data_IF_328255004946
#
_entry.id   IF_328255004946
#
_cell.length_a   1.000
_cell.length_b   1.000
_cell.length_c   1.000
_cell.angle_alpha   90.00
_cell.angle_beta   90.00
_cell.angle_gamma   90.00
#
_symmetry.space_group_name_H-M   'P 1'
#
loop_
_entity.id
_entity.type
_entity.pdbx_description
1 polymer ?
#
# COMPACT_ATOMS: atom_id res chain seq x y z
N UNK A 1 -1.19 -21.98 -3.30
CA UNK A 1 -1.94 -20.96 -2.97
C UNK A 1 -2.69 -20.30 -4.27
N UNK A 2 -3.53 -19.89 -5.35
CA UNK A 2 -3.93 -19.98 -6.70
C UNK A 2 -3.96 -19.02 -6.87
N UNK A 3 -3.44 -18.36 -8.07
CA UNK A 3 -3.28 -16.45 -8.27
C UNK A 3 -4.68 -15.81 -8.29
N UNK A 4 -5.84 -16.91 -8.07
CA UNK A 4 -7.39 -16.41 -7.87
C UNK A 4 -7.36 -15.75 -6.54
N UNK A 5 -6.97 -16.10 -6.13
CA UNK A 5 -7.46 -15.40 -3.98
C UNK A 5 -6.97 -14.14 -4.04
N UNK A 6 -5.90 -14.23 -4.98
CA UNK A 6 -4.70 -13.04 -5.24
C UNK A 6 -5.37 -11.44 -6.33
N UNK A 7 -6.47 -11.49 -7.03
CA UNK A 7 -6.93 -10.81 -7.57
C UNK A 7 -8.14 -10.71 -6.86
N UNK A 8 -8.65 -11.30 -6.06
CA UNK A 8 -9.72 -11.46 -5.33
C UNK A 8 -9.56 -10.07 -4.39
N UNK A 9 -8.52 -10.44 -3.45
CA UNK A 9 -8.11 -9.19 -2.33
C UNK A 9 -7.75 -7.90 -3.09
N UNK A 10 -7.39 -7.94 -4.33
CA UNK A 10 -6.90 -6.30 -5.06
C UNK A 10 -7.93 -6.01 -5.60
N UNK A 11 -9.26 -6.73 -5.82
CA UNK A 11 -10.14 -5.91 -6.60
C UNK A 11 -11.28 -5.03 -5.52
N UNK A 12 -11.26 -5.86 -4.33
CA UNK A 12 -11.64 -5.33 -3.13
C UNK A 12 -11.63 -3.88 -2.48
N UNK A 13 -10.69 -3.99 -3.15
CA UNK A 13 -9.94 -2.20 -2.15
C UNK A 13 -10.35 -0.60 -3.62
N UNK A 14 -10.40 -1.54 -4.73
CA UNK A 14 -10.72 -0.37 -5.63
C UNK A 14 -11.88 -0.26 -5.97
N UNK A 15 -13.15 -1.14 -5.99
CA UNK A 15 -14.60 -1.10 -5.70
C UNK A 15 -15.16 -0.30 -5.14
N UNK A 16 -14.82 0.18 -3.58
CA UNK A 16 -15.10 1.30 -2.88
C UNK A 16 -14.56 2.75 -2.95
N UNK A 17 -13.46 2.73 -3.97
CA UNK A 17 -12.94 4.29 -4.18
C UNK A 17 -14.19 4.66 -5.60
N UNK A 18 -14.46 3.66 -6.32
CA UNK A 18 -15.37 4.06 -7.80
C UNK A 18 -16.97 4.33 -7.32
N UNK A 19 -17.46 3.95 -6.51
CA UNK A 19 -18.67 4.21 -5.37
C UNK A 19 -18.86 5.72 -5.14
N UNK A 20 -18.12 5.84 -4.44
CA UNK A 20 -17.71 7.15 -3.78
C UNK A 20 -17.69 8.38 -4.75
N UNK A 21 -17.00 8.36 -5.88
CA UNK A 21 -17.01 9.07 -6.86
C UNK A 21 -17.87 9.47 -7.98
N UNK A 22 -18.90 8.23 -7.83
CA UNK A 22 -20.11 8.63 -8.57
C UNK A 22 -21.43 9.76 -8.07
N UNK A 23 -21.36 9.26 -6.82
CA UNK A 23 -22.75 9.63 -6.11
C UNK A 23 -22.11 11.44 -6.04
N UNK A 24 -21.28 11.82 -6.50
CA UNK A 24 -21.29 13.39 -6.10
C UNK A 24 -20.94 14.33 -7.53
N UNK A 25 -21.40 13.38 -8.50
CA UNK A 25 -21.43 13.86 -10.22
C UNK A 25 -22.87 14.43 -10.58
N UNK A 26 -23.84 13.64 -9.43
CA UNK A 26 -25.34 13.57 -10.44
C UNK A 26 -26.18 14.94 -9.67
N UNK A 27 -25.38 15.57 -8.45
CA UNK A 27 -26.05 16.98 -7.98
C UNK A 27 -26.07 18.30 -8.76
N UNK A 28 -24.98 18.43 -9.67
CA UNK A 28 -24.96 19.58 -9.64
C UNK A 28 -25.74 20.00 -11.67
N UNK A 29 -26.37 19.76 -12.19
CA UNK A 29 -27.09 19.03 -13.55
C UNK A 29 -28.67 19.70 -13.33
N UNK A 30 -28.64 20.87 -12.43
CA UNK A 30 -30.18 21.63 -12.60
C UNK A 30 -29.81 23.30 -12.49
N UNK A 31 -30.83 24.13 -13.87
CA UNK A 31 -31.06 25.13 -13.42
C UNK A 31 -29.98 26.47 -14.22
N UNK A 32 -30.82 26.99 -15.78
CA UNK A 32 -31.12 27.95 -16.76
C UNK A 32 -30.83 28.39 -17.35
N UNK A 33 -31.94 28.64 -18.41
CA UNK A 33 -32.43 28.65 -19.75
C UNK A 33 -32.38 30.60 -20.24
N UNK A 34 -31.30 30.22 -20.74
CA UNK A 34 -31.08 31.92 -21.39
C UNK A 34 -29.32 31.77 -22.14
N UNK A 35 -29.66 31.66 -23.56
CA UNK A 35 -28.50 31.38 -24.33
C UNK A 35 -27.43 31.46 -24.06
N UNK A 36 -26.73 30.89 -23.29
CA UNK A 36 -25.03 30.87 -22.49
C UNK A 36 -24.73 29.56 -22.95
N UNK A 37 -23.53 30.64 -24.04
CA UNK A 37 -22.62 29.31 -24.15
C UNK A 37 -22.20 28.43 -23.07
N UNK A 38 -22.65 27.25 -23.07
CA UNK A 38 -21.96 26.18 -22.18
C UNK A 38 -20.26 26.05 -22.12
N UNK A 39 -20.17 26.72 -20.91
CA UNK A 39 -18.14 26.65 -20.99
C UNK A 39 -18.05 25.03 -19.54
N UNK A 40 -16.88 24.60 -20.04
CA UNK A 40 -16.55 23.64 -19.34
C UNK A 40 -14.95 24.08 -18.66
N UNK A 41 -15.10 23.47 -17.95
CA UNK A 41 -13.98 23.71 -16.64
C UNK A 41 -12.57 22.89 -16.77
N UNK A 42 -11.56 22.97 -16.86
CA UNK A 42 -10.85 21.98 -16.62
C UNK A 42 -10.78 20.55 -15.97
N UNK A 43 -11.93 20.82 -14.98
CA UNK A 43 -12.26 19.40 -14.09
C UNK A 43 -13.05 19.08 -14.93
N UNK A 44 -14.32 19.52 -15.74
CA UNK A 44 -15.27 18.82 -16.93
C UNK A 44 -14.34 18.81 -17.62
N UNK A 45 -13.45 18.95 -18.45
CA UNK A 45 -12.21 18.51 -19.61
C UNK A 45 -11.94 17.45 -19.11
N UNK A 46 -11.82 16.83 -17.50
CA UNK A 46 -10.78 15.75 -17.13
C UNK A 46 -11.63 14.60 -16.91
N UNK A 47 -12.95 14.89 -16.77
CA UNK A 47 -13.58 14.32 -16.16
C UNK A 47 -14.01 13.50 -18.07
N UNK A 48 -14.14 14.41 -18.90
CA UNK A 48 -13.86 13.41 -20.34
C UNK A 48 -13.15 13.06 -20.65
N UNK A 49 -12.12 12.53 -20.45
CA UNK A 49 -10.66 11.86 -20.42
C UNK A 49 -9.66 12.84 -21.20
N UNK A 50 -9.59 13.78 -20.73
CA UNK A 50 -8.60 15.12 -21.37
C UNK A 50 -7.33 15.23 -20.17
N UNK A 51 -6.30 15.34 -20.37
CA UNK A 51 -5.16 15.05 -19.93
C UNK A 51 -4.89 16.25 -19.73
N UNK A 52 -3.95 17.05 -19.14
CA UNK A 52 -3.26 18.48 -19.06
C UNK A 52 -2.67 18.56 -20.29
N UNK A 53 -2.21 17.45 -20.99
CA UNK A 53 -0.80 17.60 -22.29
C UNK A 53 -1.63 17.74 -23.67
N UNK A 54 -3.24 16.90 -23.19
CA UNK A 54 -4.07 16.95 -24.47
C UNK A 54 -4.90 18.68 -24.37
N UNK A 55 -5.25 18.82 -23.29
CA UNK A 55 -5.47 20.37 -23.54
C UNK A 55 -4.19 21.40 -23.65
N UNK A 56 -2.70 20.84 -23.20
CA UNK A 56 -1.92 22.45 -23.83
C UNK A 56 -1.74 21.47 -25.41
N UNK A 57 -2.21 20.46 -25.81
CA UNK A 57 -2.05 19.99 -27.66
C UNK A 57 -2.85 21.03 -28.12
N UNK A 58 -4.50 20.58 -27.74
CA UNK A 58 -5.46 21.02 -28.44
C UNK A 58 -5.84 21.77 -28.39
N UNK A 59 -5.95 22.33 -27.21
CA UNK A 59 -7.30 24.08 -26.54
C UNK A 59 -6.11 24.32 -25.65
N UNK A 60 -4.92 24.98 -25.88
CA UNK A 60 -3.75 25.72 -25.25
C UNK A 60 -4.54 26.92 -24.45
N UNK A 61 -5.57 27.58 -24.93
CA UNK A 61 -5.52 28.57 -25.02
C UNK A 61 -7.15 28.61 -24.27
N UNK A 62 -7.91 29.02 -22.96
CA UNK A 62 -9.24 28.88 -22.54
C UNK A 62 -9.71 30.14 -23.52
N UNK A 63 -11.02 30.10 -23.61
CA UNK A 63 -12.03 31.00 -24.49
C UNK A 63 -12.05 32.19 -23.07
N UNK A 64 -12.49 32.01 -21.81
CA UNK A 64 -12.31 32.88 -20.41
C UNK A 64 -11.63 32.18 -19.12
N UNK A 65 -11.58 33.80 -18.68
CA UNK A 65 -10.80 33.37 -17.34
C UNK A 65 -11.92 33.86 -16.39
N UNK A 66 -11.91 33.39 -15.55
CA UNK A 66 -12.84 33.97 -14.77
C UNK A 66 -12.16 34.16 -12.99
N UNK A 67 -12.41 34.73 -11.84
CA UNK A 67 -12.02 34.68 -10.70
C UNK A 67 -12.83 33.04 -9.71
N UNK A 68 -12.04 32.47 -8.99
CA UNK A 68 -12.70 31.70 -8.47
C UNK A 68 -12.97 31.36 -7.42
N UNK A 69 -14.57 31.00 -7.20
CA UNK A 69 -15.10 31.63 -5.80
C UNK A 69 -14.75 30.95 -4.80
N UNK A 70 -13.76 29.95 -4.72
CA UNK A 70 -13.12 29.39 -3.66
C UNK A 70 -11.88 29.94 -3.30
N UNK A 71 -10.88 31.21 -4.26
CA UNK A 71 -9.44 31.96 -4.12
C UNK A 71 -9.86 33.04 -4.42
N UNK A 72 -9.24 34.27 -3.72
CA UNK A 72 -9.58 35.45 -3.41
C UNK A 72 -8.84 35.87 -5.38
N UNK A 73 -7.37 35.17 -5.60
CA UNK A 73 -6.55 35.35 -6.70
C UNK A 73 -6.66 34.19 -7.57
N UNK A 74 -7.55 32.98 -7.30
CA UNK A 74 -7.05 31.99 -8.32
C UNK A 74 -8.15 32.50 -9.75
N UNK A 75 -7.79 32.63 -10.59
CA UNK A 75 -8.86 31.76 -11.97
C UNK A 75 -8.71 31.00 -12.85
N UNK A 76 -10.11 30.78 -12.75
CA UNK A 76 -10.66 29.11 -13.59
C UNK A 76 -10.52 29.40 -14.95
N UNK A 77 -10.35 28.61 -16.03
CA UNK A 77 -10.07 28.64 -17.25
C UNK A 77 -11.47 28.12 -17.67
N UNK A 78 -12.01 28.74 -18.70
CA UNK A 78 -12.98 28.04 -19.45
C UNK A 78 -13.18 27.60 -20.88
N UNK A 79 -13.85 26.73 -21.22
CA UNK A 79 -13.78 26.44 -22.31
C UNK A 79 -15.04 26.44 -23.40
N UNK A 80 -14.94 26.58 -24.25
CA UNK A 80 -16.68 26.67 -25.31
C UNK A 80 -16.84 24.89 -25.42
N UNK A 81 -17.73 24.96 -25.11
CA UNK A 81 -18.60 23.20 -24.92
C UNK A 81 -18.71 22.88 -26.64
N UNK A 82 -19.14 23.79 -27.66
CA UNK A 82 -18.72 23.74 -28.95
C UNK A 82 -17.61 23.44 -29.66
N UNK A 83 -16.67 24.04 -29.25
CA UNK A 83 -15.29 23.94 -29.85
C UNK A 83 -14.33 22.89 -29.04
N UNK A 84 -14.87 22.50 -27.60
CA UNK A 84 -14.17 20.90 -27.06
C UNK A 84 -15.35 19.76 -27.75
N UNK A 85 -16.50 20.04 -28.15
CA UNK A 85 -16.85 19.04 -29.40
C UNK A 85 -16.27 18.80 -30.38
N UNK A 86 -16.05 19.86 -30.90
CA UNK A 86 -15.56 19.89 -32.42
C UNK A 86 -13.90 19.44 -32.53
N UNK A 87 -13.15 19.38 -31.48
CA UNK A 87 -11.86 19.06 -31.07
C UNK A 87 -11.71 17.53 -31.18
N UNK A 88 -13.14 17.05 -30.01
CA UNK A 88 -13.22 15.47 -29.83
C UNK A 88 -13.74 15.26 -31.02
N UNK A 89 -14.36 15.59 -31.39
CA UNK A 89 -14.68 14.69 -33.33
C UNK A 89 -13.30 14.54 -34.24
N UNK A 90 -12.32 15.43 -34.45
CA UNK A 90 -11.41 15.69 -35.27
C UNK A 90 -10.41 14.06 -35.24
N UNK A 91 -10.14 13.40 -36.18
CA UNK A 91 -9.38 12.37 -36.29
C UNK A 91 -7.84 12.10 -35.47
N UNK A 92 -7.50 13.05 -35.54
CA UNK A 92 -6.55 13.76 -34.68
C UNK A 92 -6.32 13.72 -33.17
N UNK A 93 -7.22 14.11 -32.54
CA UNK A 93 -7.88 14.06 -30.96
C UNK A 93 -8.14 12.58 -30.94
N UNK A 94 -9.04 11.76 -31.79
CA UNK A 94 -9.36 10.53 -31.38
C UNK A 94 -8.47 9.22 -31.74
N UNK A 95 -7.01 9.49 -32.54
CA UNK A 95 -5.94 8.90 -32.51
C UNK A 95 -5.02 9.23 -31.26
N UNK A 96 -4.67 10.61 -30.71
CA UNK A 96 -4.22 10.43 -30.01
C UNK A 96 -4.92 9.76 -28.46
N UNK A 97 -5.88 9.97 -28.31
CA UNK A 97 -7.03 9.36 -27.09
C UNK A 97 -6.70 8.14 -27.14
N UNK A 98 -6.96 7.38 -28.24
CA UNK A 98 -6.51 5.96 -28.40
C UNK A 98 -5.39 5.29 -28.10
N UNK A 99 -4.04 6.18 -28.62
CA UNK A 99 -2.62 5.65 -28.29
C UNK A 99 -2.38 6.04 -26.66
N UNK A 100 -2.77 7.44 -26.10
CA UNK A 100 -2.83 7.60 -24.38
C UNK A 100 -3.74 5.95 -23.89
N UNK A 101 -5.12 5.79 -24.02
CA UNK A 101 -5.77 4.82 -23.28
C UNK A 101 -4.60 3.19 -23.47
N UNK A 102 -3.93 3.04 -24.88
CA UNK A 102 -3.50 1.69 -25.04
C UNK A 102 -2.29 2.21 -24.13
N UNK A 103 -1.43 3.33 -23.88
CA UNK A 103 -0.21 3.25 -22.96
C UNK A 103 -0.58 3.30 -21.85
N UNK A 104 -1.78 4.02 -20.78
CA UNK A 104 -1.90 3.54 -19.63
C UNK A 104 -2.26 2.51 -19.42
N UNK A 105 -2.92 1.05 -20.28
CA UNK A 105 -3.52 -0.10 -20.08
C UNK A 105 -2.48 -0.66 -19.41
N UNK A 106 -1.44 -0.77 -20.82
CA UNK A 106 -0.36 -1.39 -21.13
C UNK A 106 0.66 -1.32 -19.77
N UNK A 107 0.81 0.36 -19.57
CA UNK A 107 1.77 0.43 -18.34
C UNK A 107 1.02 -0.05 -16.99
N UNK A 108 -0.22 -0.01 -16.98
CA UNK A 108 -0.98 -0.35 -15.49
C UNK A 108 -1.24 -2.16 -15.77
N UNK A 109 -1.30 -3.05 -16.75
CA UNK A 109 -0.80 -4.72 -17.34
C UNK A 109 0.24 -4.66 -16.73
N UNK A 110 1.20 -3.98 -17.12
CA UNK A 110 3.16 -4.10 -16.72
C UNK A 110 3.31 -4.02 -15.30
N UNK A 111 2.65 -2.74 -14.42
CA UNK A 111 3.12 -2.90 -13.16
C UNK A 111 2.16 -3.44 -12.51
N UNK A 112 0.71 -4.21 -12.31
CA UNK A 112 0.44 -5.20 -12.00
C UNK A 112 1.02 -6.83 -12.67
N UNK A 113 1.74 -6.96 -13.25
CA UNK A 113 2.83 -7.75 -13.68
C UNK A 113 3.88 -7.97 -12.90
N UNK A 114 4.73 -6.73 -12.54
CA UNK A 114 6.10 -6.47 -11.60
C UNK A 114 5.68 -6.68 -9.91
N UNK A 115 4.36 -6.17 -9.58
CA UNK A 115 4.09 -6.27 -8.31
C UNK A 115 3.64 -7.33 -8.30
N UNK A 116 3.02 -8.77 -8.45
CA UNK A 116 2.77 -10.42 -8.72
C UNK A 116 4.09 -10.43 -8.84
N UNK A 117 5.40 -11.01 -9.76
CA UNK A 117 6.49 -11.43 -9.63
C UNK A 117 7.26 -10.85 -8.30
N UNK A 118 7.20 -9.62 -7.85
CA UNK A 118 7.92 -9.37 -6.88
C UNK A 118 7.24 -9.99 -5.91
N UNK A 119 5.88 -10.03 -5.84
CA UNK A 119 5.12 -10.87 -4.67
C UNK A 119 5.86 -12.15 -4.31
N UNK A 120 5.80 -12.96 -5.60
CA UNK A 120 5.95 -14.38 -5.42
C UNK A 120 7.43 -14.72 -5.18
N UNK A 121 8.38 -13.90 -5.69
CA UNK A 121 9.78 -13.80 -5.46
C UNK A 121 10.45 -14.02 -4.01
N UNK A 122 9.15 -12.90 -3.21
CA UNK A 122 9.45 -12.63 -1.84
C UNK A 122 8.79 -13.93 -1.27
N UNK A 123 7.19 -14.35 -1.54
CA UNK A 123 7.19 -15.51 -0.51
C UNK A 123 8.07 -16.70 -1.02
N UNK A 124 8.77 -17.12 -2.22
CA UNK A 124 9.42 -18.18 -2.79
C UNK A 124 11.00 -18.10 -1.42
N UNK A 125 11.69 -16.81 -1.05
CA UNK A 125 12.39 -16.00 -0.38
C UNK A 125 11.97 -16.93 0.70
N UNK A 126 10.87 -16.07 1.38
CA UNK A 126 10.38 -16.42 3.04
C UNK A 126 10.08 -17.81 3.22
N UNK A 127 9.74 -18.87 1.79
CA UNK A 127 9.09 -20.19 1.71
C UNK A 127 10.71 -21.08 1.99
N UNK A 128 11.76 -20.37 1.45
CA UNK A 128 12.82 -21.07 1.43
C UNK A 128 14.14 -20.88 2.41
N UNK A 129 13.35 -19.91 3.31
CA UNK A 129 14.20 -19.57 4.45
C UNK A 129 14.69 -20.52 5.16
N UNK A 130 16.02 -21.17 5.28
CA UNK A 130 16.21 -21.67 6.65
C UNK A 130 16.69 -21.57 7.75
N UNK A 131 15.65 -21.40 9.31
CA UNK A 131 15.87 -20.75 10.07
C UNK A 131 16.99 -21.53 11.12
N UNK A 132 18.01 -21.23 11.50
CA UNK A 132 18.65 -22.34 12.07
C UNK A 132 18.50 -21.34 13.47
N UNK A 133 18.13 -21.98 14.31
CA UNK A 133 18.12 -21.78 15.68
C UNK A 133 19.08 -22.46 16.88
N UNK A 134 20.29 -21.36 17.42
CA UNK A 134 21.42 -22.20 18.27
C UNK A 134 20.50 -22.41 19.36
N UNK A 135 21.13 -23.84 19.60
CA UNK A 135 20.49 -24.58 20.94
C UNK A 135 21.43 -23.81 21.98
N UNK A 136 20.91 -23.46 22.96
CA UNK A 136 21.22 -23.53 24.54
C UNK A 136 20.47 -23.85 25.64
N UNK A 137 21.47 -24.44 26.80
CA UNK A 137 20.60 -25.06 27.89
C UNK A 137 19.46 -24.18 28.55
N UNK A 138 18.39 -24.76 29.05
CA UNK A 138 17.98 -23.67 29.47
C UNK A 138 18.15 -22.80 30.76
N UNK A 139 18.93 -23.34 31.58
CA UNK A 139 19.30 -22.26 32.37
C UNK A 139 20.47 -20.82 31.86
N UNK A 140 21.07 -21.41 30.79
CA UNK A 140 21.63 -20.36 29.82
C UNK A 140 20.51 -19.41 29.04
N UNK A 141 19.64 -19.70 28.75
CA UNK A 141 18.43 -19.18 27.77
C UNK A 141 17.47 -18.46 28.58
N UNK A 142 17.46 -18.82 29.64
CA UNK A 142 16.66 -17.85 30.82
C UNK A 142 17.33 -17.00 31.15
N UNK A 143 19.20 -17.19 31.94
CA UNK A 143 19.97 -16.16 32.33
C UNK A 143 20.17 -14.81 31.05
N UNK A 144 19.97 -15.39 29.93
CA UNK A 144 20.50 -14.25 28.87
C UNK A 144 18.85 -13.73 28.08
N UNK A 145 17.54 -13.91 28.30
CA UNK A 145 16.34 -13.72 28.43
C UNK A 145 16.18 -12.80 29.48
N UNK A 146 16.64 -12.79 30.93
CA UNK A 146 16.69 -11.93 32.20
C UNK A 146 17.42 -10.99 31.49
N UNK A 147 18.64 -10.66 31.33
CA UNK A 147 19.30 -9.91 30.98
C UNK A 147 19.48 -9.25 30.12
N UNK A 148 18.65 -9.82 28.77
CA UNK A 148 18.00 -8.64 27.75
C UNK A 148 17.28 -8.09 27.93
N UNK A 149 15.98 -8.30 28.84
CA UNK A 149 15.02 -7.46 29.15
C UNK A 149 15.01 -6.71 30.41
N UNK A 150 15.75 -7.03 31.46
CA UNK A 150 16.41 -6.11 32.35
C UNK A 150 17.22 -4.75 31.57
N UNK A 151 18.08 -5.04 30.46
CA UNK A 151 18.56 -4.14 30.08
C UNK A 151 18.32 -3.45 29.25
N UNK A 152 17.34 -3.66 28.24
CA UNK A 152 16.15 -2.83 27.53
C UNK A 152 15.03 -1.98 28.26
N UNK A 153 14.74 -2.83 29.71
CA UNK A 153 14.21 -1.72 30.76
C UNK A 153 15.12 -0.83 31.27
N UNK A 154 16.00 -0.79 31.81
CA UNK A 154 17.09 0.24 32.10
C UNK A 154 17.27 0.94 31.41
N UNK A 155 17.14 0.74 30.30
CA UNK A 155 17.66 2.08 28.83
C UNK A 155 16.58 3.07 28.66
N UNK A 156 14.98 2.52 28.97
CA UNK A 156 13.84 2.98 29.47
C UNK A 156 14.09 3.85 30.54
N UNK A 157 14.70 3.40 31.87
CA UNK A 157 14.45 4.30 33.21
C UNK A 157 13.12 3.24 33.26
N UNK A 158 12.84 2.08 33.56
CA UNK A 158 11.97 1.10 33.84
C UNK A 158 13.02 -0.07 35.45
N UNK A 159 12.52 0.20 36.14
CA UNK A 159 12.56 -0.83 37.44
C UNK A 159 12.19 -2.06 37.32
N UNK A 160 11.11 -2.18 36.79
CA UNK A 160 10.66 -3.74 36.99
C UNK A 160 11.40 -4.99 36.34
N UNK A 161 12.18 -5.55 37.00
CA UNK A 161 12.97 -6.29 36.29
C UNK A 161 11.98 -7.51 36.22
N UNK A 162 12.67 -8.62 35.35
CA UNK A 162 12.28 -9.86 35.38
C UNK A 162 13.76 -11.06 36.11
N UNK A 163 12.87 -11.89 36.65
CA UNK A 163 13.58 -12.47 37.49
C UNK A 163 13.12 -14.36 37.51
N UNK A 164 14.04 -15.50 37.83
CA UNK A 164 13.97 -16.28 37.49
C UNK A 164 12.39 -17.08 38.45
N UNK A 165 12.08 -16.33 39.25
CA UNK A 165 10.50 -16.42 39.85
C UNK A 165 9.91 -15.27 39.41
N UNK A 166 9.88 -14.39 38.62
CA UNK A 166 8.83 -14.12 38.30
C UNK A 166 7.56 -15.02 37.23
N UNK A 167 6.68 -14.67 36.83
CA UNK A 167 5.46 -15.76 36.36
C UNK A 167 6.06 -16.41 35.20
N UNK A 168 5.98 -18.09 35.24
CA UNK A 168 6.43 -18.56 34.13
C UNK A 168 6.01 -17.86 33.02
N UNK A 169 4.88 -18.14 32.98
CA UNK A 169 3.78 -17.63 31.35
C UNK A 169 4.90 -16.37 30.90
N UNK A 170 4.76 -15.38 31.64
CA UNK A 170 5.60 -14.22 31.21
C UNK A 170 7.12 -14.61 31.61
N UNK A 171 7.63 -14.79 31.68
CA UNK A 171 9.40 -15.61 31.37
C UNK A 171 9.08 -16.11 29.98
N UNK A 172 8.66 -17.12 29.71
CA UNK A 172 8.52 -17.96 28.39
C UNK A 172 8.25 -17.53 27.60
N UNK A 173 7.46 -16.05 27.59
CA UNK A 173 6.85 -15.05 26.54
C UNK A 173 8.51 -14.42 26.16
N UNK A 174 8.77 -13.97 27.33
CA UNK A 174 10.17 -13.08 27.13
C UNK A 174 11.24 -13.75 26.29
N UNK A 175 11.21 -15.27 26.56
CA UNK A 175 12.24 -16.22 26.25
C UNK A 175 12.53 -16.79 24.67
N UNK A 176 11.06 -16.69 24.65
CA UNK A 176 10.84 -16.43 22.81
C UNK A 176 11.20 -15.08 22.49
N UNK A 177 11.02 -14.01 22.89
CA UNK A 177 11.04 -12.55 21.73
C UNK A 177 12.42 -12.95 22.24
N UNK A 178 13.58 -13.52 23.10
CA UNK A 178 15.28 -13.17 23.00
C UNK A 178 15.22 -14.19 21.90
N UNK A 179 14.21 -15.47 21.97
CA UNK A 179 15.41 -16.08 20.71
C UNK A 179 14.61 -15.23 19.28
N UNK A 180 13.69 -15.11 19.74
CA UNK A 180 13.27 -14.32 18.02
C UNK A 180 14.51 -13.07 17.75
N UNK A 181 14.53 -11.97 18.46
CA UNK A 181 15.09 -10.92 18.21
C UNK A 181 16.63 -10.81 18.12
N UNK A 182 17.25 -12.30 18.67
CA UNK A 182 18.57 -12.03 19.41
C UNK A 182 19.06 -13.44 18.91
N UNK A 183 18.68 -14.85 18.12
CA UNK A 183 18.74 -15.87 18.33
C UNK A 183 18.41 -16.60 16.67
N UNK A 184 18.01 -15.14 15.94
CA UNK A 184 17.44 -15.30 14.49
C UNK A 184 17.13 -13.90 13.78
N UNK A 185 17.56 -14.37 12.54
CA UNK A 185 17.79 -12.79 11.32
C UNK A 185 16.14 -12.56 11.14
N UNK A 186 15.53 -12.54 12.06
CA UNK A 186 13.79 -12.24 12.36
C UNK A 186 14.04 -11.06 11.46
N UNK A 187 14.46 -9.97 12.57
CA UNK A 187 14.57 -8.27 11.84
C UNK A 187 14.92 -8.34 11.27
N UNK A 188 15.76 -8.51 10.33
CA UNK A 188 16.85 -8.39 9.02
C UNK A 188 16.08 -9.05 8.00
N UNK A 189 15.29 -9.79 8.49
CA UNK A 189 14.45 -10.68 7.15
C UNK A 189 12.72 -9.61 7.38
N UNK A 190 12.67 -9.52 8.24
CA UNK A 190 11.30 -8.42 8.20
C UNK A 190 11.50 -7.21 7.80
N UNK A 191 12.97 -6.97 8.17
CA UNK A 191 13.00 -4.87 7.74
C UNK A 191 13.59 -5.23 6.17
N UNK A 192 13.55 -6.44 5.69
CA UNK A 192 14.16 -6.52 3.56
C UNK A 192 12.55 -6.57 3.09
N UNK A 193 11.84 -7.87 3.61
CA UNK A 193 10.27 -8.08 3.19
C UNK A 193 9.58 -6.85 3.40
N UNK A 194 9.70 -5.68 4.14
CA UNK A 194 9.09 -4.82 4.66
C UNK A 194 9.33 -3.46 3.64
N UNK A 195 10.63 -3.38 3.23
CA UNK A 195 11.69 -2.33 1.92
C UNK A 195 11.04 -2.21 0.83
N UNK A 196 10.93 -4.33 0.52
CA UNK A 196 10.32 -4.94 -0.60
C UNK A 196 8.70 -4.75 -0.39
N UNK A 197 7.98 -3.90 -0.31
CA UNK A 197 6.61 -3.87 -0.16
C UNK A 197 6.08 -4.89 0.54
N UNK A 198 6.11 -5.70 0.84
CA UNK A 198 5.63 -7.53 1.64
C UNK A 198 4.89 -6.15 2.08
N UNK A 199 3.53 -7.73 1.97
CA UNK A 199 2.23 -8.09 2.79
C UNK A 199 2.05 -8.45 3.99
N UNK A 200 1.11 -8.36 4.85
CA UNK A 200 0.93 -8.63 6.31
C UNK A 200 1.24 -10.41 6.41
N UNK A 201 0.44 -10.98 5.26
CA UNK A 201 0.55 -12.95 5.56
C UNK A 201 2.24 -13.02 5.20
N UNK A 202 3.13 -12.71 4.60
CA UNK A 202 4.55 -12.67 4.77
C UNK A 202 5.19 -12.79 6.22
N UNK A 203 4.54 -11.92 6.95
CA UNK A 203 5.27 -11.44 8.03
C UNK A 203 4.29 -12.73 9.27
N UNK A 204 3.33 -13.31 9.02
CA UNK A 204 3.01 -14.36 9.67
C UNK A 204 3.18 -15.36 9.47
N UNK A 205 3.87 -15.56 7.88
CA UNK A 205 4.35 -16.70 7.48
C UNK A 205 5.70 -16.75 7.91
N UNK A 206 6.50 -16.18 8.27
CA UNK A 206 7.26 -15.65 8.69
C UNK A 206 7.66 -16.39 10.31
N UNK A 207 6.85 -15.62 11.04
CA UNK A 207 6.78 -15.68 12.44
C UNK A 207 6.29 -17.02 12.98
N UNK A 208 5.43 -17.89 12.08
CA UNK A 208 5.12 -19.12 12.18
C UNK A 208 6.29 -20.56 11.74
N UNK A 209 6.98 -20.27 11.10
CA UNK A 209 8.22 -20.62 10.66
C UNK A 209 9.17 -20.60 11.61
N UNK A 210 9.60 -19.67 12.43
CA UNK A 210 10.36 -19.54 13.35
C UNK A 210 9.78 -20.03 14.33
N UNK A 211 8.42 -19.83 15.08
CA UNK A 211 7.55 -20.60 15.73
C UNK A 211 7.74 -21.90 15.77
N UNK A 212 7.91 -22.68 14.64
CA UNK A 212 7.54 -24.36 14.69
C UNK A 212 8.97 -24.38 14.71
N UNK A 213 9.78 -23.61 14.32
CA UNK A 213 11.42 -24.77 14.95
C UNK A 213 12.11 -23.74 16.35
N UNK A 214 11.16 -22.90 16.98
CA UNK A 214 11.60 -22.25 18.53
C UNK A 214 10.69 -24.00 19.32
N UNK A 215 9.52 -24.43 18.61
CA UNK A 215 9.04 -25.48 19.48
C UNK A 215 9.59 -27.03 19.22
N UNK A 216 10.60 -27.21 18.04
CA UNK A 216 11.61 -28.22 17.60
C UNK A 216 12.49 -28.21 18.66
N UNK A 217 13.34 -26.96 18.41
CA UNK A 217 14.43 -26.86 19.60
C UNK A 217 14.16 -26.86 21.17
N UNK A 218 12.82 -26.22 21.65
CA UNK A 218 12.89 -26.00 22.65
C UNK A 218 11.53 -26.38 22.99
N UNK A 219 11.20 -27.59 23.37
CA UNK A 219 9.58 -28.12 23.55
C UNK A 219 9.34 -27.54 24.77
N UNK A 220 9.75 -27.31 25.57
CA UNK A 220 9.19 -26.92 26.87
C UNK A 220 8.70 -25.41 27.26
N UNK A 221 9.36 -24.67 25.90
CA UNK A 221 8.43 -23.82 25.72
C UNK A 221 6.76 -23.23 25.39
N UNK A 222 6.42 -24.68 25.18
CA UNK A 222 5.53 -24.98 24.22
C UNK A 222 4.29 -24.60 25.31
N UNK A 223 3.99 -24.05 26.71
CA UNK A 223 3.28 -23.61 27.41
C UNK A 223 2.57 -22.43 27.66
N UNK A 224 2.30 -21.84 26.52
CA UNK A 224 1.61 -20.51 26.33
C UNK A 224 0.11 -20.25 25.93
#
# INVERSE_FOLDING_TARGET
>A
MTEEIFKEQLNNTKGKQNMETKINIESDTQVSTANKRLHFTKANLKARGWTERTISIFYPEPDEERLNGFSRNGKTKLYLSEKVTAIEETATFKEFRAKNNNRVKSAKEGAQKAAITRCQSLLDYVWNLKIEIPYLEKEQLLTYTIEYYNNHKRDKGEFDFLTLNSDPYFLNRIARNYIFYELTDYSETLNYVKKQGGKGFLYDRLSRNIDEEIKNVYPWLNNY
#
